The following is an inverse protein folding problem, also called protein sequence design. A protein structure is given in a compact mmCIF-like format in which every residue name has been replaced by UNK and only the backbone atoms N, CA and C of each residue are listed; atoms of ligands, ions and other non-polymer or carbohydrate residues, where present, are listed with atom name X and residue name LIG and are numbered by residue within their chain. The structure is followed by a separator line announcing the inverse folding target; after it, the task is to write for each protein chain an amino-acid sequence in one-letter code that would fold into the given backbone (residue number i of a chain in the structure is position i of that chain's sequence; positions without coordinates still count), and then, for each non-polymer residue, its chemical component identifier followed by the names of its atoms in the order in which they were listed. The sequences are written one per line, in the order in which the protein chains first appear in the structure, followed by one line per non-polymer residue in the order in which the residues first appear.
data_IF_812746639777
#
_entry.id   IF_812746639777
#
_cell.length_a   1.000
_cell.length_b   1.000
_cell.length_c   1.000
_cell.angle_alpha   90.00
_cell.angle_beta   90.00
_cell.angle_gamma   90.00
#
_symmetry.space_group_name_H-M   'P 1'
#
loop_
_entity.id
_entity.type
_entity.pdbx_description
1 polymer ?
#
# COMPACT_ATOMS: atom_id res chain seq x y z
N UNK A 1 -6.90 16.99 22.53
CA UNK A 1 -6.90 15.10 22.12
C UNK A 1 -7.38 15.21 20.83
N UNK A 2 -5.97 14.72 20.10
CA UNK A 2 -6.01 15.34 18.51
C UNK A 2 -6.76 13.77 17.47
N UNK A 3 -7.87 13.91 17.64
CA UNK A 3 -8.82 13.22 16.31
C UNK A 3 -9.27 13.74 15.38
N UNK A 4 -8.90 15.07 15.04
CA UNK A 4 -9.59 15.95 14.00
C UNK A 4 -8.94 16.40 12.77
N UNK A 5 -7.42 15.74 12.26
CA UNK A 5 -6.73 16.39 11.64
C UNK A 5 -6.57 15.30 10.49
N UNK A 6 -6.85 13.59 10.12
CA UNK A 6 -6.73 12.78 8.70
C UNK A 6 -7.98 12.32 8.94
N UNK A 7 -9.11 12.47 8.58
CA UNK A 7 -10.62 12.24 8.06
C UNK A 7 -10.77 12.21 6.52
N UNK A 8 -10.34 12.10 5.17
CA UNK A 8 -10.94 11.16 4.50
C UNK A 8 -11.78 12.07 3.21
N UNK A 9 -10.67 12.89 2.97
CA UNK A 9 -11.12 12.73 1.26
C UNK A 9 -10.94 11.27 0.57
N UNK A 10 -12.06 10.46 0.86
CA UNK A 10 -12.13 9.10 0.84
C UNK A 10 -12.83 9.40 -0.97
N UNK A 11 -11.76 9.49 -1.84
CA UNK A 11 -11.75 8.70 -3.05
C UNK A 11 -12.82 7.65 -3.02
N UNK A 12 -14.22 7.51 -3.25
CA UNK A 12 -14.74 6.20 -3.10
C UNK A 12 -14.24 4.79 -3.50
N UNK A 13 -13.79 3.66 -2.03
CA UNK A 13 -13.21 2.73 -2.15
C UNK A 13 -13.43 2.16 -3.49
N UNK A 14 -14.67 1.94 -4.30
CA UNK A 14 -14.87 1.62 -5.21
C UNK A 14 -14.58 1.83 -6.93
N UNK A 15 -13.41 3.17 -6.94
CA UNK A 15 -13.00 3.96 -7.73
C UNK A 15 -11.43 3.75 -7.91
N UNK A 16 -10.95 3.40 -6.62
CA UNK A 16 -9.63 3.48 -6.37
C UNK A 16 -8.21 1.78 -6.82
N UNK A 17 -7.97 2.15 -7.64
CA UNK A 17 -7.70 0.85 -7.54
C UNK A 17 -6.62 -0.09 -7.35
N UNK A 18 -6.00 0.32 -7.05
CA UNK A 18 -5.20 -0.39 -5.53
C UNK A 18 -5.40 -0.34 -4.39
N UNK A 19 -6.37 0.33 -3.85
CA UNK A 19 -6.83 0.01 -2.31
C UNK A 19 -6.91 -1.48 -1.50
N UNK A 20 -7.34 -2.11 -2.52
CA UNK A 20 -7.54 -3.42 -1.38
C UNK A 20 -6.23 -3.94 -1.17
N UNK A 21 -5.07 -3.83 -2.30
CA UNK A 21 -3.57 -4.46 -1.86
C UNK A 21 -3.04 -3.64 -1.40
N UNK A 22 -2.98 -2.18 -1.21
CA UNK A 22 -2.49 -1.11 -0.16
C UNK A 22 -3.32 -1.73 1.34
N UNK A 23 -4.77 -2.20 1.33
CA UNK A 23 -4.87 -2.83 2.53
C UNK A 23 -4.49 -3.81 3.04
N UNK A 24 -4.39 -4.94 2.07
CA UNK A 24 -3.43 -5.76 2.55
C UNK A 24 -2.00 -5.82 3.05
N UNK A 25 -1.54 -4.68 2.27
CA UNK A 25 0.09 -4.31 2.89
C UNK A 25 -0.22 -4.08 4.28
N UNK A 26 -0.68 -3.15 4.78
CA UNK A 26 -1.27 -2.44 6.24
C UNK A 26 -1.87 -3.74 6.80
N UNK A 27 -2.37 -4.54 6.52
CA UNK A 27 -2.36 -5.95 7.30
C UNK A 27 -1.53 -6.71 7.82
N UNK A 28 -0.58 -7.17 6.39
CA UNK A 28 0.39 -8.23 6.59
C UNK A 28 1.45 -7.21 7.73
N UNK A 29 1.71 -6.19 7.92
CA UNK A 29 2.24 -5.26 8.68
C UNK A 29 2.07 -5.27 9.47
N UNK A 30 0.56 -4.95 10.06
CA UNK A 30 0.47 -5.27 11.30
C UNK A 30 0.46 -7.07 12.36
N UNK A 31 0.21 -7.76 11.13
CA UNK A 31 0.60 -8.90 11.60
C UNK A 31 2.11 -9.54 11.88
N UNK A 32 2.54 -8.93 11.12
CA UNK A 32 4.22 -9.25 11.31
C UNK A 32 5.37 -8.49 11.77
N UNK A 33 4.57 -7.38 12.67
CA UNK A 33 5.29 -6.78 13.91
C UNK A 33 6.27 -5.64 13.09
N UNK A 34 5.71 -5.56 11.50
CA UNK A 34 5.84 -4.07 10.61
C UNK A 34 7.17 -4.46 9.97
N UNK A 35 7.44 -6.43 9.93
CA UNK A 35 8.84 -6.16 9.32
C UNK A 35 8.27 -6.65 8.08
N UNK A 36 8.85 -5.77 7.48
CA UNK A 36 8.43 -5.74 5.38
C UNK A 36 8.47 -7.05 4.70
N UNK A 37 9.72 -7.61 4.85
CA UNK A 37 10.30 -8.62 4.13
C UNK A 37 9.20 -9.81 4.24
N UNK A 38 8.53 -9.56 5.92
CA UNK A 38 7.41 -10.75 5.10
C UNK A 38 6.43 -10.49 4.71
N UNK A 39 6.26 -9.57 4.22
CA UNK A 39 4.95 -8.74 3.05
C UNK A 39 5.45 -9.18 1.45
N UNK A 40 6.31 -9.30 1.36
CA UNK A 40 7.21 -8.97 -0.02
C UNK A 40 5.87 -9.44 -1.07
N UNK A 41 5.31 -10.83 -1.07
CA UNK A 41 4.07 -11.44 -1.68
C UNK A 41 3.34 -10.02 -2.28
N UNK A 42 2.80 -9.69 -1.08
CA UNK A 42 2.02 -8.58 -1.16
C UNK A 42 2.06 -7.18 -2.10
N UNK A 43 3.39 -6.98 -1.35
CA UNK A 43 4.34 -5.46 -2.02
C UNK A 43 4.03 -5.47 -3.56
N UNK A 44 4.56 -7.30 -4.12
CA UNK A 44 4.49 -7.68 -5.33
C UNK A 44 2.83 -7.22 -5.85
N UNK A 45 1.98 -7.88 -5.57
CA UNK A 45 0.83 -7.74 -5.45
C UNK A 45 -0.13 -6.28 -6.31
N UNK A 46 0.90 -5.37 -4.82
CA UNK A 46 0.54 -3.69 -5.27
C UNK A 46 1.13 -3.70 -6.43
N UNK A 47 2.40 -3.52 -6.51
CA UNK A 47 3.02 -3.86 -8.07
C UNK A 47 2.52 -3.84 -9.33
N UNK A 48 2.17 -5.37 -9.36
CA UNK A 48 1.33 -5.68 -10.15
C UNK A 48 -0.39 -4.72 -10.90
N UNK A 49 -1.14 -4.61 -9.40
CA UNK A 49 -1.87 -3.41 -9.65
C UNK A 49 -1.60 -2.22 -10.33
N UNK A 50 -0.56 -1.52 -10.05
CA UNK A 50 0.22 -0.26 -10.31
C UNK A 50 0.74 -0.57 -12.08
N UNK A 51 1.04 -1.32 -12.25
CA UNK A 51 1.06 -1.78 -13.61
C UNK A 51 -0.02 -1.96 -14.26
N UNK A 52 -1.13 -2.53 -14.33
CA UNK A 52 -2.39 -2.67 -14.47
C UNK A 52 -3.16 -1.39 -14.62
N UNK A 53 -3.10 -0.32 -13.37
CA UNK A 53 -3.78 0.70 -13.62
C UNK A 53 -3.20 1.86 -14.22
N UNK A 54 -1.65 1.71 -14.80
CA UNK A 54 -0.88 2.96 -15.36
C UNK A 54 -0.35 3.44 -14.62
N UNK A 55 -0.35 3.26 -13.30
CA UNK A 55 0.13 3.64 -12.07
C UNK A 55 -1.00 4.96 -11.28
N UNK A 56 -2.56 4.85 -12.37
CA UNK A 56 -3.08 5.77 -11.69
C UNK A 56 -3.93 6.29 -10.45
N UNK A 57 -3.56 4.83 -9.81
CA UNK A 57 -3.57 4.93 -8.27
C UNK A 57 -3.19 5.64 -7.12
N UNK A 58 -3.45 6.14 -6.10
CA UNK A 58 -2.81 7.04 -5.03
C UNK A 58 -1.46 5.99 -4.17
N UNK A 59 -2.05 5.09 -4.17
CA UNK A 59 -1.43 3.91 -3.33
C UNK A 59 -0.15 3.71 -4.33
N UNK A 60 0.05 4.50 -5.43
CA UNK A 60 1.66 3.55 -6.40
C UNK A 60 2.51 4.39 -6.05
N UNK A 61 2.11 5.50 -5.35
CA UNK A 61 2.94 5.98 -4.93
C UNK A 61 4.22 5.69 -3.75
N UNK A 62 3.21 5.40 -3.15
CA UNK A 62 4.21 4.26 -2.10
C UNK A 62 4.94 3.36 -2.24
N UNK A 63 4.69 2.71 -3.46
CA UNK A 63 5.25 1.88 -3.83
C UNK A 63 7.10 1.41 -3.98
N UNK A 64 7.55 2.82 -4.43
CA UNK A 64 9.05 3.27 -4.39
C UNK A 64 9.70 3.16 -3.25
N UNK A 65 9.22 3.33 -2.27
CA UNK A 65 9.50 3.14 -0.68
C UNK A 65 9.88 1.88 -0.53
N UNK A 66 8.43 1.25 -0.43
CA UNK A 66 8.52 -0.18 -0.03
C UNK A 66 9.67 -1.36 -0.83
N UNK A 67 9.63 -1.21 -1.93
CA UNK A 67 10.40 -1.85 -3.52
C UNK A 67 11.75 -1.15 -2.55
N UNK A 68 12.33 -0.24 -2.59
CA UNK A 68 13.41 0.29 -1.75
C UNK A 68 13.63 0.08 -0.52
N UNK A 69 12.99 -0.43 0.43
CA UNK A 69 13.22 -1.87 1.15
C UNK A 69 14.09 -2.75 1.17
N UNK A 70 13.14 -3.62 0.23
CA UNK A 70 13.34 -5.14 -0.80
C UNK A 70 15.04 -4.90 -0.98
N UNK A 71 15.82 -4.33 -1.34
CA UNK A 71 16.94 -3.88 -2.22
C UNK A 71 17.97 -3.86 -0.67
N UNK A 72 17.70 -3.94 0.87
CA UNK A 72 18.26 -3.32 1.68
C UNK A 72 18.29 -4.92 2.52
N UNK A 73 17.79 -5.73 2.26
CA UNK A 73 17.55 -6.86 3.39
C UNK A 73 18.50 -8.19 2.58
#
# INVERSE_FOLDING_TARGET
MLKDTLREEQMPKSKEPCYQEACKIQACLKKNNFILERCFAVIEALQTCCKNCNSKSTHCASLAGLLAQKKKS
#
